data_IF_147904575861
#
_entry.id   IF_147904575861
#
_cell.length_a   1.000
_cell.length_b   1.000
_cell.length_c   1.000
_cell.angle_alpha   90.00
_cell.angle_beta   90.00
_cell.angle_gamma   90.00
#
_symmetry.space_group_name_H-M   'P 1'
#
loop_
_entity.id
_entity.type
_entity.pdbx_description
1 polymer ?
#
# COMPACT_ATOMS: atom_id res chain seq x y z
N UNK A 1 5.46 -2.21 11.63
CA UNK A 1 5.90 -1.58 10.60
C UNK A 1 5.04 0.27 10.92
N UNK A 2 6.28 0.98 11.12
CA UNK A 2 5.83 2.30 11.18
C UNK A 2 5.77 3.23 9.25
N UNK A 3 4.68 4.16 9.65
CA UNK A 3 4.24 4.71 8.36
C UNK A 3 5.08 5.80 8.23
N UNK A 4 6.17 5.91 8.77
CA UNK A 4 7.23 6.70 8.18
C UNK A 4 8.55 6.46 7.96
N UNK A 5 8.83 5.15 7.98
CA UNK A 5 9.66 4.27 8.16
C UNK A 5 10.74 4.80 7.12
N UNK A 6 10.16 5.23 5.74
CA UNK A 6 10.71 5.17 4.37
C UNK A 6 11.15 6.91 4.39
N UNK A 7 10.91 7.64 5.19
CA UNK A 7 11.16 9.01 5.42
C UNK A 7 12.15 9.48 6.72
N UNK A 8 12.95 10.50 6.44
CA UNK A 8 13.47 10.72 7.53
C UNK A 8 13.30 12.44 7.52
N UNK A 9 12.74 12.85 8.80
CA UNK A 9 11.81 14.54 9.09
C UNK A 9 13.48 15.15 9.83
N UNK A 10 14.06 16.47 8.66
CA UNK A 10 14.73 16.96 9.54
C UNK A 10 14.20 18.70 9.14
N UNK A 11 15.04 19.49 10.25
CA UNK A 11 14.48 20.70 10.32
C UNK A 11 14.00 21.66 9.31
N UNK A 12 14.59 21.06 7.67
CA UNK A 12 14.34 21.56 6.37
C UNK A 12 13.40 21.30 5.66
N UNK A 13 12.43 19.61 6.02
CA UNK A 13 12.11 18.80 5.36
C UNK A 13 12.02 17.48 5.46
N UNK A 14 11.78 16.63 4.68
CA UNK A 14 11.51 15.15 4.88
C UNK A 14 11.99 14.78 3.44
N UNK A 15 13.08 13.75 3.96
CA UNK A 15 13.99 12.92 2.81
C UNK A 15 13.41 11.90 2.66
N UNK A 16 12.99 11.75 1.80
CA UNK A 16 12.31 9.98 1.01
C UNK A 16 13.98 8.95 0.60
N UNK A 17 13.53 8.32 1.80
CA UNK A 17 15.10 7.35 1.87
C UNK A 17 15.44 6.36 0.67
N UNK A 18 14.06 5.87 0.12
CA UNK A 18 14.12 5.19 -1.05
C UNK A 18 15.24 5.96 -2.50
N UNK A 19 14.92 7.18 -2.41
CA UNK A 19 14.72 7.91 -3.93
C UNK A 19 16.27 8.78 -3.68
N UNK A 20 16.34 8.99 -2.52
CA UNK A 20 16.94 10.12 -2.38
C UNK A 20 16.18 12.09 -2.28
N UNK A 21 14.76 11.79 -2.40
CA UNK A 21 13.84 13.10 -3.06
C UNK A 21 13.94 14.03 -1.48
N UNK A 22 14.24 15.42 -1.14
CA UNK A 22 14.02 16.42 -0.36
C UNK A 22 12.73 16.91 -0.50
N UNK A 23 12.03 16.79 0.02
CA UNK A 23 10.68 17.61 0.09
C UNK A 23 10.97 18.38 0.94
N UNK A 24 10.66 20.04 0.74
CA UNK A 24 11.25 20.64 1.90
C UNK A 24 9.71 21.57 2.40
N UNK A 25 9.34 21.67 3.64
CA UNK A 25 8.27 22.56 3.92
C UNK A 25 8.17 23.26 3.51
N UNK A 26 6.43 23.75 3.15
CA UNK A 26 5.92 24.89 2.16
C UNK A 26 4.24 24.86 2.51
N UNK A 27 3.92 26.01 2.62
CA UNK A 27 2.49 26.08 2.52
C UNK A 27 1.67 25.24 1.09
N UNK A 28 2.19 24.69 0.47
CA UNK A 28 2.14 24.33 -0.49
C UNK A 28 1.86 22.54 0.02
N UNK A 29 3.28 22.25 0.36
CA UNK A 29 3.15 20.67 0.62
C UNK A 29 2.34 20.77 1.90
N UNK A 30 2.33 20.99 2.77
CA UNK A 30 0.52 21.52 4.22
C UNK A 30 -0.25 21.06 3.05
N UNK A 31 -0.56 21.97 2.02
CA UNK A 31 -1.76 21.67 1.50
C UNK A 31 -2.13 20.34 0.87
N UNK A 32 -0.76 19.92 0.20
CA UNK A 32 -1.26 18.36 -0.58
C UNK A 32 -1.15 17.23 0.65
N UNK A 33 -0.55 16.96 1.83
CA UNK A 33 -0.43 16.24 2.76
C UNK A 33 -1.81 16.29 3.21
N UNK A 34 -2.48 17.70 3.41
CA UNK A 34 -3.84 17.45 4.07
C UNK A 34 -4.90 16.85 3.27
N UNK A 35 -4.64 17.70 1.65
CA UNK A 35 -5.50 16.92 0.71
C UNK A 35 -5.80 15.25 0.99
N UNK A 36 -4.32 14.63 1.00
CA UNK A 36 -3.74 13.27 1.10
C UNK A 36 -4.75 12.33 2.38
N UNK A 37 -4.23 13.00 3.60
CA UNK A 37 -4.64 12.93 4.72
C UNK A 37 -6.04 12.98 4.36
N UNK A 38 -6.78 13.85 4.13
CA UNK A 38 -8.68 13.73 4.04
C UNK A 38 -8.72 12.47 3.25
N UNK A 39 -8.43 12.34 2.17
CA UNK A 39 -8.71 11.53 1.30
C UNK A 39 -7.89 9.75 2.17
N UNK A 40 -7.18 9.73 2.62
CA UNK A 40 -6.87 8.45 3.11
C UNK A 40 -8.09 8.62 4.46
N UNK A 41 -8.41 9.40 5.52
CA UNK A 41 -9.44 9.20 5.95
C UNK A 41 -10.72 8.77 5.56
N UNK A 42 -11.01 9.15 4.36
CA UNK A 42 -12.54 9.03 3.77
C UNK A 42 -12.51 7.40 3.54
N UNK A 43 -11.20 7.03 3.13
CA UNK A 43 -11.41 5.43 2.52
C UNK A 43 -11.29 4.64 3.81
N UNK A 44 -10.86 5.02 4.82
CA UNK A 44 -10.37 4.17 6.15
C UNK A 44 -12.14 4.48 6.35
N UNK A 45 -13.05 5.66 6.26
CA UNK A 45 -14.32 5.82 7.22
C UNK A 45 -15.16 4.54 6.57
N UNK A 46 -14.71 4.77 4.76
CA UNK A 46 -15.47 3.43 4.47
C UNK A 46 -15.73 2.21 4.34
N UNK A 47 -14.36 1.70 4.57
CA UNK A 47 -13.41 0.60 5.40
C UNK A 47 -14.32 -0.09 6.82
N UNK A 48 -13.98 0.68 7.28
CA UNK A 48 -14.68 0.52 8.80
C UNK A 48 -16.32 0.68 8.83
N UNK A 49 -17.34 1.29 7.79
CA UNK A 49 -17.72 1.41 7.59
C UNK A 49 -18.92 -0.19 7.42
N UNK A 50 -18.38 -0.38 6.86
CA UNK A 50 -18.34 -2.39 5.62
C UNK A 50 -18.26 -3.19 7.50
N UNK A 51 -16.96 -3.21 8.05
CA UNK A 51 -16.29 -3.84 9.26
C UNK A 51 -17.76 -4.02 10.47
N UNK A 52 -17.87 -2.83 10.48
CA UNK A 52 -19.58 -2.53 11.25
C UNK A 52 -20.74 -3.50 10.73
N UNK A 53 -20.77 -3.10 9.84
CA UNK A 53 -21.90 -4.04 9.08
C UNK A 53 -21.47 -5.24 8.78
N UNK A 54 -20.74 -5.84 9.72
CA UNK A 54 -20.19 -7.66 9.49
C UNK A 54 -19.75 -7.94 8.37
N UNK A 55 -19.60 -7.14 7.29
CA UNK A 55 -19.29 -7.50 6.21
C UNK A 55 -18.22 -8.32 5.52
N UNK A 56 -17.65 -9.46 5.43
CA UNK A 56 -16.75 -9.98 4.71
C UNK A 56 -16.51 -9.40 3.54
N UNK A 57 -14.64 -9.70 3.48
CA UNK A 57 -14.20 -8.96 2.04
C UNK A 57 -14.72 -10.03 1.07
N UNK A 58 -14.63 -9.20 -0.13
CA UNK A 58 -14.82 -10.09 -1.16
C UNK A 58 -13.08 -10.98 -2.27
N UNK A 59 -12.54 -10.43 -1.38
CA UNK A 59 -11.33 -10.96 -1.72
C UNK A 59 -9.91 -10.56 -0.59
N UNK A 60 -8.85 -11.17 -0.89
CA UNK A 60 -7.90 -11.46 0.12
C UNK A 60 -6.83 -11.40 -1.09
N UNK A 61 -5.62 -10.16 -0.69
CA UNK A 61 -4.46 -10.43 -1.50
C UNK A 61 -3.36 -10.00 -0.68
N UNK A 62 -2.32 -10.74 -1.09
CA UNK A 62 -0.70 -10.65 -0.66
C UNK A 62 -0.21 -10.00 -1.14
N UNK A 63 0.83 -8.73 -1.05
CA UNK A 63 2.02 -8.11 -1.71
C UNK A 63 2.98 -8.45 -1.64
N UNK A 64 4.19 -8.57 -2.72
CA UNK A 64 5.37 -9.01 -2.55
C UNK A 64 5.97 -7.95 -3.66
N UNK A 65 7.34 -7.62 -3.21
CA UNK A 65 8.25 -7.85 -1.89
C UNK A 65 7.29 -7.28 -0.49
N UNK A 66 6.73 -5.71 -1.22
CA UNK A 66 6.45 -5.09 -0.04
C UNK A 66 5.11 -5.00 0.20
N UNK A 67 4.50 -4.61 0.94
CA UNK A 67 2.99 -4.19 1.57
C UNK A 67 2.72 -2.80 1.21
N UNK A 68 1.68 -2.42 -0.01
CA UNK A 68 1.52 -0.66 -0.46
C UNK A 68 1.36 0.11 0.80
N UNK A 69 1.70 1.03 1.00
CA UNK A 69 1.71 1.70 1.68
C UNK A 69 0.39 2.95 1.19
N UNK A 70 -0.33 3.57 2.47
CA UNK A 70 -1.34 4.15 1.81
C UNK A 70 -1.45 5.43 0.88
N UNK A 71 -0.14 6.25 0.77
CA UNK A 71 0.42 7.11 -0.30
C UNK A 71 0.57 6.13 -1.70
N UNK A 72 0.70 4.63 -1.74
CA UNK A 72 0.25 4.14 -3.00
C UNK A 72 -1.29 4.05 -3.58
N UNK A 73 -1.04 4.25 -5.16
CA UNK A 73 -2.44 4.11 -5.69
C UNK A 73 -3.10 3.11 -5.57
N UNK A 74 -2.51 1.95 -5.39
CA UNK A 74 -3.27 0.25 -5.57
C UNK A 74 -3.58 0.08 -3.82
N UNK A 75 -3.27 1.03 -2.98
CA UNK A 75 -3.78 0.55 -1.77
C UNK A 75 -5.26 1.25 -1.49
N UNK A 76 -5.83 2.55 -2.03
CA UNK A 76 -6.96 2.98 -2.08
C UNK A 76 -8.06 2.41 -2.70
N UNK A 77 -7.56 1.84 -3.91
CA UNK A 77 -8.49 0.83 -4.76
C UNK A 77 -8.57 -0.74 -4.09
N UNK A 78 -7.88 -1.36 -3.53
CA UNK A 78 -8.05 -2.26 -2.49
C UNK A 78 -8.98 -2.25 -1.70
N UNK A 79 -9.04 -0.56 -0.92
CA UNK A 79 -10.01 -0.82 0.49
C UNK A 79 -11.36 -0.35 -0.35
N UNK A 80 -11.74 0.16 -1.83
CA UNK A 80 -12.56 0.92 -2.39
C UNK A 80 -13.35 -0.54 -2.92
N UNK A 81 -12.67 -1.45 -3.34
CA UNK A 81 -13.05 -2.50 -4.06
C UNK A 81 -13.11 -3.77 -3.34
N UNK A 82 -13.07 -3.59 -2.10
CA UNK A 82 -13.45 -4.47 -0.47
C UNK A 82 -12.81 -5.65 -0.52
N UNK A 83 -11.51 -5.49 -0.98
CA UNK A 83 -10.19 -6.57 -1.52
C UNK A 83 -9.23 -6.14 -0.09
N UNK A 84 -9.35 -7.38 0.83
CA UNK A 84 -8.63 -7.28 1.98
C UNK A 84 -7.06 -7.49 1.76
N UNK A 85 -6.08 -6.43 1.99
CA UNK A 85 -4.80 -7.03 2.00
C UNK A 85 -4.06 -7.54 3.36
N UNK A 86 -3.64 -9.04 3.08
CA UNK A 86 -3.14 -9.71 4.26
C UNK A 86 -1.68 -9.70 4.14
N UNK A 87 -1.28 -10.58 5.39
CA UNK A 87 0.45 -10.05 5.26
C UNK A 87 0.93 -11.90 4.76
N UNK A 88 0.49 -12.74 5.24
CA UNK A 88 0.34 -14.08 5.15
C UNK A 88 0.18 -14.72 3.55
N UNK A 89 1.07 -15.19 2.79
CA UNK A 89 0.14 -15.51 1.56
C UNK A 89 -0.54 -16.65 1.30
N UNK A 90 -0.42 -17.16 2.49
CA UNK A 90 -1.44 -18.85 2.88
C UNK A 90 -3.51 -17.74 3.05
N UNK A 91 -2.97 -16.79 3.49
CA UNK A 91 -4.29 -16.47 3.70
C UNK A 91 -4.61 -15.79 2.10
N UNK A 92 -4.07 -15.39 1.35
CA UNK A 92 -4.86 -14.32 0.19
C UNK A 92 -5.31 -15.56 -0.90
N UNK A 93 -6.16 -15.12 -1.72
CA UNK A 93 -7.13 -15.39 -2.44
C UNK A 93 -5.99 -15.13 -3.87
N UNK A 94 -5.51 -14.15 -3.78
CA UNK A 94 -4.67 -13.00 -5.20
C UNK A 94 -3.17 -12.97 -4.53
N UNK A 95 -2.36 -13.23 -5.31
CA UNK A 95 -0.84 -12.70 -5.32
C UNK A 95 -0.81 -11.77 -6.12
N UNK A 96 0.04 -10.54 -5.06
CA UNK A 96 0.62 -9.50 -6.36
C UNK A 96 2.15 -9.41 -6.37
N UNK A 97 2.90 -9.50 -7.47
CA UNK A 97 4.10 -9.27 -7.10
C UNK A 97 4.52 -7.83 -8.07
N UNK A 98 5.15 -7.22 -7.50
CA UNK A 98 5.47 -6.21 -8.22
C UNK A 98 7.74 -5.46 -8.20
N UNK A 99 8.09 -5.54 -9.49
CA UNK A 99 9.58 -5.10 -9.55
C UNK A 99 9.47 -4.18 -10.52
N UNK A 100 10.24 -2.94 -9.89
CA UNK A 100 10.21 -1.63 -10.26
C UNK A 100 11.60 -1.64 -11.27
N UNK A 101 11.83 -3.12 -12.13
CA UNK A 101 12.96 -2.85 -13.29
C UNK A 101 12.03 -2.84 -14.35
N UNK A 102 13.18 -2.20 -15.30
CA UNK A 102 12.90 -2.12 -16.88
C UNK A 102 13.70 -3.47 -17.69
N UNK A 103 13.84 -3.88 -17.11
CA UNK A 103 13.87 -5.63 -17.27
C UNK A 103 14.10 -6.55 -16.35
N UNK A 104 12.48 -7.76 -16.81
CA UNK A 104 11.91 -8.71 -15.87
C UNK A 104 13.50 -10.10 -15.40
N UNK A 105 13.82 -10.80 -14.54
CA UNK A 105 14.41 -11.73 -14.21
C UNK A 105 13.40 -13.16 -14.33
N UNK A 106 11.89 -12.90 -14.46
CA UNK A 106 10.96 -13.86 -14.44
C UNK A 106 10.23 -14.13 -13.17
N UNK A 107 8.80 -14.24 -13.31
CA UNK A 107 8.17 -14.94 -12.14
C UNK A 107 8.48 -16.04 -11.16
N UNK A 108 8.81 -15.88 -10.01
CA UNK A 108 8.88 -17.28 -9.59
C UNK A 108 7.50 -18.20 -9.88
N UNK A 109 7.65 -19.26 -10.13
CA UNK A 109 6.31 -20.54 -10.55
C UNK A 109 5.15 -20.40 -9.40
N UNK A 110 4.10 -19.76 -9.32
CA UNK A 110 2.97 -19.93 -8.23
C UNK A 110 2.94 -21.29 -7.75
N UNK A 111 3.09 -21.45 -6.16
CA UNK A 111 3.27 -23.02 -5.84
C UNK A 111 1.48 -23.54 -6.61
N UNK A 112 1.59 -24.75 -7.24
CA UNK A 112 1.00 -25.61 -7.31
C UNK A 112 0.64 -27.01 -7.03
N UNK A 113 -0.35 -27.83 -6.83
CA UNK A 113 -0.61 -28.67 -6.62
C UNK A 113 -0.62 -29.76 -7.66
N UNK A 114 0.00 -29.38 -8.75
CA UNK A 114 0.00 -30.41 -9.98
C UNK A 114 0.99 -30.52 -9.89
N UNK A 115 1.33 -32.35 -10.28
CA UNK A 115 2.42 -32.75 -10.54
C UNK A 115 2.99 -32.79 -11.86
N UNK A 116 4.75 -32.41 -11.75
CA UNK A 116 5.70 -32.15 -12.47
C UNK A 116 5.12 -33.04 -14.33
#
# INVERSE_FOLDING_TARGET
MAFFSDFEFSGGGILAKETGAHIRWSRSFARDALRIASFIGLVQGLRAARVVKGREPRARICFFPRKPHSYYAIWPVCQLADVKIVERPEEADLHFYFEDREFRTGPLRAPSNRPA
#
